data_IF_943911140421
#
_entry.id   IF_943911140421
#
_cell.length_a   1.000
_cell.length_b   1.000
_cell.length_c   1.000
_cell.angle_alpha   90.00
_cell.angle_beta   90.00
_cell.angle_gamma   90.00
#
_symmetry.space_group_name_H-M   'P 1'
#
loop_
_entity.id
_entity.type
_entity.pdbx_description
1 polymer ?
#
# COMPACT_ATOMS: atom_id res chain seq x y z
N UNK A 1 40.21 26.68 -7.12
CA UNK A 1 39.17 26.19 -7.48
C UNK A 1 38.29 25.47 -6.81
N UNK A 2 37.42 26.10 -5.56
CA UNK A 2 36.28 25.45 -4.66
C UNK A 2 35.31 24.50 -5.59
N UNK A 3 35.30 23.16 -4.97
CA UNK A 3 34.15 22.19 -5.34
C UNK A 3 32.82 22.23 -4.23
N UNK A 4 32.00 23.26 -4.78
CA UNK A 4 30.44 23.38 -3.82
C UNK A 4 30.61 21.73 -3.74
N UNK A 5 30.79 21.71 -2.15
CA UNK A 5 30.20 20.69 -1.28
C UNK A 5 28.73 20.78 -0.85
N UNK A 6 27.99 20.71 -2.47
CA UNK A 6 26.41 21.02 -1.26
C UNK A 6 25.85 19.32 -0.36
N UNK A 7 25.95 20.23 0.76
CA UNK A 7 25.98 19.40 2.11
C UNK A 7 24.60 19.13 1.88
N UNK A 8 23.96 18.43 1.55
CA UNK A 8 22.47 18.18 1.29
C UNK A 8 21.80 17.76 2.71
N UNK A 9 21.57 19.07 3.83
CA UNK A 9 21.13 18.43 5.49
C UNK A 9 19.95 17.90 4.61
N UNK A 10 19.80 16.32 5.45
CA UNK A 10 18.53 15.95 5.39
C UNK A 10 17.27 16.45 5.66
N UNK A 11 16.48 16.89 4.55
CA UNK A 11 15.13 17.66 5.01
C UNK A 11 14.67 17.33 5.78
N UNK A 12 14.48 18.13 7.14
CA UNK A 12 13.76 18.32 8.32
C UNK A 12 12.26 18.74 7.79
N UNK A 13 11.21 18.16 8.49
CA UNK A 13 9.58 18.68 8.31
C UNK A 13 9.95 20.39 7.87
N UNK A 14 10.28 20.95 8.37
CA UNK A 14 10.38 22.97 8.33
C UNK A 14 10.73 22.93 6.90
N UNK A 15 11.10 22.41 5.64
CA UNK A 15 11.43 22.55 4.72
C UNK A 15 10.91 22.57 3.63
N UNK A 16 9.52 21.54 3.78
CA UNK A 16 8.40 21.49 3.05
C UNK A 16 7.30 22.63 3.55
N UNK A 17 7.11 22.76 4.78
CA UNK A 17 6.38 23.69 5.50
C UNK A 17 6.11 24.90 4.87
N UNK A 18 7.53 25.46 4.65
CA UNK A 18 8.15 26.68 4.36
C UNK A 18 7.87 26.55 2.24
N UNK A 19 8.15 25.43 2.00
CA UNK A 19 7.82 25.07 0.62
C UNK A 19 5.99 25.10 0.16
N UNK A 20 4.92 24.84 0.86
CA UNK A 20 4.16 24.77 0.80
C UNK A 20 3.51 25.62 1.02
N UNK A 21 3.59 26.50 1.99
CA UNK A 21 3.52 28.21 2.56
C UNK A 21 3.95 29.16 0.93
N UNK A 22 5.07 28.53 0.45
CA UNK A 22 5.08 29.45 -0.77
C UNK A 22 4.36 29.26 -2.26
N UNK A 23 3.55 28.21 -2.15
CA UNK A 23 3.41 27.25 -3.12
C UNK A 23 1.82 27.60 -3.22
N UNK A 24 1.29 28.18 -2.39
CA UNK A 24 -0.20 27.97 -1.76
C UNK A 24 -1.18 26.66 -2.16
N UNK A 25 -0.97 25.53 -2.53
CA UNK A 25 -0.55 24.30 -2.34
C UNK A 25 -1.49 24.02 -1.08
N UNK A 26 -2.89 24.04 -0.67
CA UNK A 26 -3.81 23.65 0.49
C UNK A 26 -4.55 22.37 0.80
N UNK A 27 -4.06 21.40 -0.49
CA UNK A 27 -3.88 19.68 0.06
C UNK A 27 -2.76 19.05 -0.56
N UNK A 28 -1.64 18.57 -0.01
CA UNK A 28 -1.01 17.67 -0.25
C UNK A 28 -1.08 16.25 -1.07
N UNK A 29 -2.53 15.86 -0.51
CA UNK A 29 -2.82 14.58 -1.10
C UNK A 29 -2.70 14.70 -2.64
N UNK A 30 -1.88 13.10 -2.77
CA UNK A 30 -2.46 12.88 -4.37
C UNK A 30 -2.53 11.50 -4.49
N UNK A 31 -2.68 11.24 -5.62
CA UNK A 31 -3.35 9.31 -6.24
C UNK A 31 -2.05 8.94 -7.19
N UNK A 32 -2.07 7.65 -7.66
CA UNK A 32 -1.42 7.18 -8.97
C UNK A 32 0.04 7.70 -9.28
N UNK A 33 0.19 8.12 -10.43
CA UNK A 33 1.51 8.81 -10.74
C UNK A 33 2.24 10.12 -10.21
N UNK A 34 1.09 10.95 -10.24
CA UNK A 34 1.11 12.37 -8.95
C UNK A 34 1.63 12.01 -7.49
N UNK A 35 1.31 10.97 -6.98
CA UNK A 35 1.29 10.40 -5.57
C UNK A 35 2.91 9.80 -5.51
N UNK A 36 3.46 8.88 -6.99
CA UNK A 36 5.12 8.44 -6.99
C UNK A 36 5.55 9.60 -7.18
N UNK A 37 5.65 10.79 -7.68
CA UNK A 37 6.32 11.73 -7.84
C UNK A 37 6.54 12.28 -6.55
N UNK A 38 5.53 12.61 -5.76
CA UNK A 38 5.98 13.37 -4.39
C UNK A 38 6.29 12.64 -3.96
N UNK A 39 5.85 11.44 -3.41
CA UNK A 39 6.62 10.99 -2.51
C UNK A 39 8.15 10.28 -3.08
N UNK A 40 9.16 10.61 -3.99
CA UNK A 40 10.09 10.63 -4.90
C UNK A 40 11.26 11.78 -4.38
N UNK A 41 10.10 12.70 -3.99
CA UNK A 41 10.45 14.41 -3.57
C UNK A 41 10.88 14.20 -2.10
N UNK A 42 10.29 13.28 -1.18
CA UNK A 42 10.93 13.06 -0.24
C UNK A 42 11.88 12.20 0.17
N UNK A 43 12.99 12.78 0.26
CA UNK A 43 14.26 12.50 0.95
C UNK A 43 14.23 11.15 1.96
N UNK A 44 15.40 10.23 2.09
CA UNK A 44 15.09 9.10 3.20
C UNK A 44 16.16 9.69 4.50
N UNK A 45 15.07 9.38 5.54
CA UNK A 45 15.60 9.81 6.77
C UNK A 45 16.91 9.53 6.95
N UNK A 46 18.11 9.27 6.82
CA UNK A 46 19.67 9.15 7.55
C UNK A 46 19.48 7.46 8.03
N UNK A 47 20.33 6.90 9.34
CA UNK A 47 20.74 6.05 9.73
C UNK A 47 19.25 5.24 10.47
N UNK A 48 19.16 4.35 9.76
CA UNK A 48 17.87 3.31 10.90
C UNK A 48 18.64 2.61 12.16
N UNK A 49 17.68 3.00 12.98
CA UNK A 49 17.88 1.82 14.33
C UNK A 49 16.97 0.87 14.24
N UNK A 50 17.28 -0.73 14.36
CA UNK A 50 16.51 -1.46 14.52
C UNK A 50 15.63 -1.51 15.94
N UNK A 51 14.53 -2.09 15.58
CA UNK A 51 13.78 -2.23 16.95
C UNK A 51 14.26 -3.05 17.87
N UNK A 52 13.86 -2.91 19.25
CA UNK A 52 14.24 -4.06 20.05
C UNK A 52 13.28 -5.88 19.66
N UNK A 53 13.63 -6.94 19.64
CA UNK A 53 12.85 -8.06 19.59
C UNK A 53 11.60 -8.15 20.37
N UNK A 54 10.58 -8.27 19.79
CA UNK A 54 9.32 -8.38 20.48
C UNK A 54 9.23 -9.85 20.99
N UNK A 55 8.97 -9.89 22.66
CA UNK A 55 8.91 -11.25 23.14
C UNK A 55 8.20 -11.76 24.55
N UNK A 56 6.95 -10.98 24.37
CA UNK A 56 5.49 -10.71 25.07
C UNK A 56 4.97 -12.11 25.35
N UNK A 57 4.80 -12.19 23.76
CA UNK A 57 4.01 -13.17 23.25
C UNK A 57 4.96 -14.51 23.05
N UNK A 58 5.75 -14.96 23.59
CA UNK A 58 6.77 -15.80 23.22
C UNK A 58 6.50 -17.42 23.38
N UNK A 59 5.51 -17.26 24.78
CA UNK A 59 5.25 -18.59 25.11
C UNK A 59 3.50 -18.87 24.93
N UNK A 60 3.38 -20.15 24.53
CA UNK A 60 1.82 -20.62 23.85
C UNK A 60 1.16 -20.21 25.40
N UNK A 61 0.04 -19.54 24.33
CA UNK A 61 -0.98 -19.23 25.59
C UNK A 61 -2.23 -18.88 24.68
N UNK A 62 -3.46 -18.52 25.29
CA UNK A 62 -4.85 -17.63 24.64
C UNK A 62 -4.30 -16.74 23.70
N UNK A 63 -3.71 -15.73 24.91
CA UNK A 63 -3.21 -14.76 24.40
C UNK A 63 -1.84 -14.48 23.16
N UNK A 64 -1.26 -15.52 22.96
CA UNK A 64 -0.57 -15.79 21.67
C UNK A 64 -1.31 -16.25 20.32
N UNK A 65 -2.38 -16.87 20.86
CA UNK A 65 -2.78 -17.44 19.46
C UNK A 65 -3.93 -16.30 18.99
N UNK A 66 -4.31 -15.74 19.63
CA UNK A 66 -5.55 -14.62 19.12
C UNK A 66 -4.45 -13.45 18.77
N UNK A 67 -3.73 -13.00 19.50
CA UNK A 67 -2.54 -12.40 18.88
C UNK A 67 -1.80 -12.71 17.20
N UNK A 68 -1.72 -13.94 17.05
CA UNK A 68 -1.14 -14.96 16.11
C UNK A 68 -1.98 -14.79 14.89
N UNK A 69 -3.53 -14.83 15.16
CA UNK A 69 -4.14 -14.61 14.48
C UNK A 69 -4.76 -13.12 13.82
N UNK A 70 -4.71 -11.95 14.97
CA UNK A 70 -4.53 -10.30 14.45
C UNK A 70 -3.67 -10.08 13.66
N UNK A 71 -2.29 -10.57 13.87
CA UNK A 71 -0.56 -10.14 13.30
C UNK A 71 -1.03 -10.76 11.87
N UNK A 72 -1.44 -11.95 11.89
CA UNK A 72 -1.81 -12.99 10.82
C UNK A 72 -2.51 -12.32 8.98
N UNK A 73 -3.87 -11.67 10.46
CA UNK A 73 -4.68 -10.76 9.61
C UNK A 73 -4.15 -9.50 8.87
N UNK A 74 -3.76 -8.73 9.66
CA UNK A 74 -2.71 -7.45 9.25
C UNK A 74 -1.97 -7.78 7.98
N UNK A 75 -0.65 -8.81 8.44
CA UNK A 75 0.27 -9.21 7.12
C UNK A 75 -0.79 -9.35 5.95
N UNK A 76 -1.75 -10.74 5.99
CA UNK A 76 -1.99 -11.03 4.80
C UNK A 76 -2.99 -9.75 4.00
N UNK A 77 -3.75 -9.34 4.63
CA UNK A 77 -4.55 -8.13 4.41
C UNK A 77 -3.75 -6.73 3.55
N UNK A 78 -2.50 -6.64 4.12
CA UNK A 78 -2.13 -5.25 3.64
C UNK A 78 -0.91 -6.00 2.86
N UNK A 79 -0.34 -7.01 2.81
CA UNK A 79 1.11 -7.21 2.25
C UNK A 79 0.89 -8.79 1.71
N UNK A 80 0.33 -9.80 1.51
CA UNK A 80 0.80 -10.73 1.13
C UNK A 80 0.97 -10.92 -0.51
N UNK A 81 0.83 -9.39 -1.03
CA UNK A 81 2.08 -9.95 -2.39
C UNK A 81 2.83 -8.82 -2.86
N UNK A 82 3.32 -8.83 -1.27
CA UNK A 82 4.87 -7.44 -1.08
C UNK A 82 5.64 -9.30 -0.87
N UNK A 83 6.94 -8.50 -1.05
CA UNK A 83 8.25 -9.51 -1.00
C UNK A 83 8.10 -9.84 0.49
N UNK A 84 8.70 -10.81 1.19
CA UNK A 84 8.87 -11.30 2.19
C UNK A 84 9.30 -10.15 3.29
N UNK A 85 10.00 -9.40 3.18
CA UNK A 85 11.04 -8.40 4.26
C UNK A 85 9.71 -7.16 4.03
N UNK A 86 8.75 -7.12 3.02
CA UNK A 86 7.74 -6.20 2.98
C UNK A 86 6.56 -7.00 4.11
N UNK A 87 6.05 -8.03 4.41
CA UNK A 87 5.42 -8.62 5.28
C UNK A 87 5.72 -8.54 6.14
N UNK A 88 7.32 -8.85 6.54
CA UNK A 88 8.01 -9.06 8.00
C UNK A 88 7.59 -7.37 8.59
N UNK A 89 7.66 -6.36 7.40
CA UNK A 89 8.22 -4.69 7.75
C UNK A 89 6.40 -4.58 8.48
N UNK A 90 5.36 -5.34 7.77
CA UNK A 90 4.16 -4.68 8.14
C UNK A 90 4.18 -5.20 10.03
N UNK A 91 3.87 -6.49 9.88
CA UNK A 91 4.33 -6.96 11.41
C UNK A 91 5.27 -6.41 11.99
N UNK A 92 6.40 -5.80 11.57
CA UNK A 92 7.18 -5.05 12.63
C UNK A 92 6.55 -3.74 12.92
N UNK A 93 5.97 -2.84 12.48
CA UNK A 93 5.26 -1.21 12.33
C UNK A 93 3.94 -2.18 13.35
N UNK A 94 3.41 -3.10 12.97
CA UNK A 94 2.45 -3.60 14.50
C UNK A 94 2.77 -3.46 15.62
N UNK A 95 3.77 -4.52 15.72
CA UNK A 95 4.48 -5.11 17.03
C UNK A 95 5.39 -3.28 17.30
N UNK A 96 5.64 -2.31 17.08
CA UNK A 96 6.16 -1.32 17.03
C UNK A 96 4.56 -0.51 17.80
N UNK A 97 3.76 -0.35 16.79
CA UNK A 97 2.82 0.32 17.61
C UNK A 97 2.37 -0.43 19.21
N UNK A 98 2.42 -1.30 19.60
CA UNK A 98 2.33 -2.15 20.59
C UNK A 98 3.16 -1.09 21.82
N UNK A 99 4.46 -1.43 20.88
CA UNK A 99 5.15 -0.48 22.49
C UNK A 99 5.45 0.79 22.28
N UNK A 100 5.00 1.63 21.60
CA UNK A 100 4.45 3.23 21.33
C UNK A 100 3.73 3.80 22.16
N UNK A 101 4.08 4.84 23.19
CA UNK A 101 2.70 5.09 23.95
C UNK A 101 1.54 5.86 23.23
N UNK A 102 1.41 6.32 21.89
CA UNK A 102 0.45 6.38 21.18
C UNK A 102 -0.49 5.88 20.64
N UNK A 103 -0.60 4.35 20.53
CA UNK A 103 -0.97 3.04 20.37
C UNK A 103 -1.56 2.08 21.19
N UNK A 104 -2.80 1.28 21.11
CA UNK A 104 -3.34 0.49 21.83
C UNK A 104 -2.00 -0.48 21.96
N UNK A 105 -2.07 -1.40 23.53
CA UNK A 105 -1.25 -2.52 24.02
C UNK A 105 -0.94 -3.90 23.98
N UNK A 106 -1.88 -4.04 23.08
CA UNK A 106 -2.55 -5.57 22.84
C UNK A 106 -2.15 -5.40 21.21
N UNK A 107 -2.14 -6.67 20.49
CA UNK A 107 -1.77 -6.64 19.25
C UNK A 107 -2.85 -6.57 18.53
N UNK A 108 -4.32 -7.50 18.84
CA UNK A 108 -5.38 -7.23 17.96
C UNK A 108 -5.93 -5.79 18.48
N UNK A 109 -5.53 -5.00 19.56
CA UNK A 109 -5.48 -3.66 20.05
C UNK A 109 -5.09 -3.01 18.87
N UNK A 110 -4.14 -2.70 18.42
CA UNK A 110 -3.23 -2.15 17.52
C UNK A 110 -4.51 -2.20 15.97
N UNK A 111 -4.76 -4.10 15.61
CA UNK A 111 -5.01 -4.19 14.58
C UNK A 111 -6.40 -4.00 14.20
N UNK A 112 -7.40 -4.09 15.44
CA UNK A 112 -8.71 -3.65 14.81
C UNK A 112 -8.76 -2.17 15.51
N UNK A 113 -7.73 -1.30 15.54
CA UNK A 113 -8.25 0.37 16.59
C UNK A 113 -8.62 0.94 15.68
N UNK A 114 -9.80 1.36 15.85
CA UNK A 114 -11.03 2.33 15.36
C UNK A 114 -11.91 1.64 14.50
N UNK A 115 -12.13 0.58 14.46
CA UNK A 115 -12.61 -0.37 13.69
C UNK A 115 -14.40 -0.20 14.19
N UNK A 116 -14.47 1.03 14.82
CA UNK A 116 -16.03 1.35 15.44
C UNK A 116 -15.71 3.51 14.68
N UNK A 117 -14.80 3.24 14.16
CA UNK A 117 -14.90 5.14 13.67
C UNK A 117 -15.26 4.93 12.26
N UNK A 118 -15.50 6.69 11.63
CA UNK A 118 -15.57 6.91 10.32
C UNK A 118 -14.34 6.05 9.37
N UNK A 119 -12.93 6.32 10.15
CA UNK A 119 -12.37 5.69 9.46
C UNK A 119 -11.44 4.55 10.18
N UNK A 120 -10.96 3.86 9.67
CA UNK A 120 -10.21 2.32 10.29
C UNK A 120 -8.86 2.89 10.07
N UNK A 121 -8.08 1.93 11.04
CA UNK A 121 -6.44 1.99 11.24
C UNK A 121 -5.86 1.33 10.26
N UNK A 122 -6.65 -0.11 9.70
CA UNK A 122 -5.96 -0.93 8.76
C UNK A 122 -7.70 -0.95 7.37
N UNK A 123 -7.57 -0.77 6.70
CA UNK A 123 -8.76 -1.09 5.32
C UNK A 123 -9.48 -2.21 5.61
N UNK A 124 -8.66 -3.14 6.09
CA UNK A 124 -9.17 -4.43 5.92
C UNK A 124 -10.61 -4.77 6.97
N UNK A 125 -10.04 -4.08 7.79
CA UNK A 125 -11.08 -4.30 9.24
C UNK A 125 -12.89 -3.63 8.49
N UNK A 126 -12.82 -2.76 7.32
CA UNK A 126 -13.89 -1.52 7.25
C UNK A 126 -14.47 -1.78 6.12
N UNK A 127 -13.42 -2.83 4.97
CA UNK A 127 -13.95 -2.65 3.92
C UNK A 127 -14.71 -4.29 3.46
N UNK A 128 -14.88 -4.72 4.05
CA UNK A 128 -15.23 -6.19 4.40
C UNK A 128 -14.68 -7.44 3.76
N UNK A 129 -13.44 -7.17 3.78
CA UNK A 129 -12.26 -8.06 3.52
C UNK A 129 -12.24 -9.12 4.51
N UNK A 130 -12.65 -9.45 5.48
CA UNK A 130 -12.51 -10.16 6.70
C UNK A 130 -14.40 -11.15 6.18
N UNK A 131 -15.13 -10.80 5.52
CA UNK A 131 -15.50 -12.12 5.31
C UNK A 131 -15.56 -12.96 4.03
N UNK A 132 -14.03 -12.38 3.01
CA UNK A 132 -13.63 -13.19 2.14
C UNK A 132 -12.83 -14.61 2.61
N UNK A 133 -12.94 -15.56 2.13
CA UNK A 133 -11.94 -16.87 2.53
C UNK A 133 -10.81 -16.65 1.50
N UNK A 134 -9.78 -16.35 2.79
CA UNK A 134 -8.23 -16.46 1.98
C UNK A 134 -7.64 -16.98 1.36
N UNK A 135 -6.47 -16.78 0.34
CA UNK A 135 -5.45 -18.13 -0.20
C UNK A 135 -5.18 -19.17 0.90
N UNK A 136 -5.30 -20.40 0.60
CA UNK A 136 -4.33 -21.22 1.86
C UNK A 136 -2.76 -21.06 1.58
N UNK A 137 -2.08 -20.82 0.44
CA UNK A 137 -0.47 -20.37 0.60
C UNK A 137 -0.42 -19.26 0.98
N UNK A 138 -1.15 -18.11 0.23
CA UNK A 138 -0.64 -16.45 0.99
C UNK A 138 -1.25 -16.41 2.63
N UNK A 139 -2.10 -17.00 3.24
CA UNK A 139 -2.26 -17.05 4.40
C UNK A 139 -1.11 -17.96 5.33
N UNK A 140 -0.96 -19.04 4.94
CA UNK A 140 0.12 -19.67 5.91
C UNK A 140 1.67 -19.16 5.24
N UNK A 141 1.90 -18.27 4.62
CA UNK A 141 2.73 -17.57 4.27
C UNK A 141 2.99 -15.90 5.92
N UNK A 142 1.74 -15.35 5.50
CA UNK A 142 1.60 -14.07 6.73
C UNK A 142 1.12 -14.93 8.16
N UNK A 143 1.10 -16.02 8.26
CA UNK A 143 0.67 -16.76 9.54
C UNK A 143 2.68 -17.36 10.14
N UNK A 144 3.08 -17.50 9.29
CA UNK A 144 4.29 -18.35 9.45
C UNK A 144 5.45 -16.60 10.21
N UNK A 145 5.28 -15.58 9.39
CA UNK A 145 5.55 -14.49 9.51
C UNK A 145 5.18 -13.62 10.54
N UNK A 146 4.14 -13.28 10.85
CA UNK A 146 3.47 -13.32 12.14
C UNK A 146 4.16 -14.21 13.14
N UNK A 147 4.19 -15.67 13.39
CA UNK A 147 4.98 -16.79 14.28
C UNK A 147 6.48 -15.85 14.38
N UNK A 148 7.04 -15.97 13.44
CA UNK A 148 8.40 -15.75 13.78
C UNK A 148 8.32 -14.11 14.17
N UNK A 149 8.15 -12.88 13.76
CA UNK A 149 7.51 -12.05 14.64
C UNK A 149 7.44 -11.91 15.87
N UNK A 150 6.49 -12.36 16.46
CA UNK A 150 6.25 -12.63 17.73
C UNK A 150 6.89 -13.56 18.67
N UNK A 151 8.26 -14.44 18.08
CA UNK A 151 8.77 -14.97 19.18
C UNK A 151 10.46 -14.10 18.45
N UNK A 152 10.36 -13.06 18.41
CA UNK A 152 11.37 -11.85 18.29
C UNK A 152 12.18 -11.58 17.19
N UNK A 153 11.31 -12.36 15.81
CA UNK A 153 12.14 -11.70 14.13
C UNK A 153 12.29 -10.67 14.59
N UNK A 154 12.95 -9.51 14.37
CA UNK A 154 13.13 -7.63 13.81
C UNK A 154 13.20 -7.88 12.29
N UNK A 155 12.58 -6.76 11.70
CA UNK A 155 12.88 -6.70 10.34
C UNK A 155 13.47 -4.99 10.28
N UNK A 156 15.10 -5.19 9.82
CA UNK A 156 15.71 -4.46 10.00
C UNK A 156 15.81 -2.94 9.95
N UNK A 157 15.24 -3.19 7.56
CA UNK A 157 15.03 -2.29 7.20
C UNK A 157 14.02 -1.47 7.53
N UNK A 158 13.08 -1.77 8.76
CA UNK A 158 12.26 -0.42 8.84
C UNK A 158 11.84 -0.10 10.04
N UNK A 159 13.22 -0.58 11.09
CA UNK A 159 13.33 -0.07 12.55
C UNK A 159 12.42 0.27 13.50
N UNK A 160 12.41 1.81 13.55
CA UNK A 160 11.21 2.14 14.22
C UNK A 160 9.59 2.95 13.71
N UNK A 161 9.53 2.57 12.67
CA UNK A 161 8.29 2.14 11.77
C UNK A 161 7.33 2.50 12.29
N UNK A 162 6.17 2.98 12.31
CA UNK A 162 4.91 3.15 13.11
C UNK A 162 3.90 3.24 12.03
N UNK A 163 4.06 4.06 10.93
CA UNK A 163 3.46 4.41 9.47
C UNK A 163 3.99 3.63 8.17
N UNK A 164 3.18 3.15 7.23
CA UNK A 164 3.26 3.27 6.12
C UNK A 164 2.17 3.50 5.15
N UNK A 165 2.48 3.71 4.13
CA UNK A 165 1.44 3.49 2.53
C UNK A 165 1.91 3.30 1.43
N UNK A 166 0.90 3.00 0.98
CA UNK A 166 0.98 2.58 -0.54
C UNK A 166 1.89 3.47 -1.42
N UNK A 167 2.77 3.13 -2.79
CA UNK A 167 3.75 4.53 -3.47
C UNK A 167 2.48 4.91 -3.92
N UNK A 168 1.87 4.75 -4.77
CA UNK A 168 0.67 5.30 -5.39
C UNK A 168 -0.33 5.94 -4.81
N UNK A 169 -0.04 6.31 -3.52
CA UNK A 169 -0.89 7.34 -2.46
C UNK A 169 0.19 8.06 -1.52
N UNK A 170 -0.12 9.60 -1.34
CA UNK A 170 0.39 10.49 -1.12
C UNK A 170 -0.52 11.16 0.44
N UNK A 171 -0.23 10.65 1.32
CA UNK A 171 -1.14 10.95 2.19
C UNK A 171 -0.69 12.55 3.18
N UNK A 172 -1.94 13.42 3.41
CA UNK A 172 -1.39 14.52 4.00
C UNK A 172 -0.31 14.95 5.28
N UNK A 173 -0.25 13.79 5.99
CA UNK A 173 0.67 13.31 6.98
C UNK A 173 2.65 13.10 6.87
N UNK A 174 2.47 12.09 5.61
CA UNK A 174 3.95 11.67 4.75
C UNK A 174 4.74 13.32 4.89
N UNK A 175 4.61 14.03 4.61
CA UNK A 175 5.52 15.06 4.43
C UNK A 175 5.87 15.78 6.26
N UNK A 176 5.02 15.34 7.12
CA UNK A 176 5.00 15.39 8.36
C UNK A 176 6.04 14.39 9.49
N UNK A 177 6.60 12.89 8.64
CA UNK A 177 6.69 12.03 9.22
C UNK A 177 8.60 12.03 8.67
N UNK A 178 9.19 11.19 9.11
CA UNK A 178 10.25 10.78 8.84
C UNK A 178 10.55 9.76 8.07
N UNK A 179 10.57 9.82 6.66
CA UNK A 179 10.56 8.18 5.66
C UNK A 179 11.46 7.53 5.94
N UNK A 180 11.72 6.36 6.35
CA UNK A 180 12.70 5.39 6.89
C UNK A 180 13.17 4.78 5.57
N UNK A 181 12.19 3.70 4.43
CA UNK A 181 12.87 2.86 4.03
C UNK A 181 11.18 3.12 3.17
N UNK A 182 11.31 2.15 1.78
CA UNK A 182 10.78 1.70 0.58
C UNK A 182 10.93 0.17 0.23
N UNK A 183 10.09 -1.06 0.89
CA UNK A 183 9.87 -2.31 0.34
C UNK A 183 8.91 -2.70 -0.63
N UNK A 184 9.59 -2.91 -2.02
CA UNK A 184 8.13 -3.31 -2.54
C UNK A 184 7.45 -1.94 -2.73
N UNK A 185 5.65 -1.76 -2.97
CA UNK A 185 5.01 -0.84 -2.56
C UNK A 185 5.07 0.06 -1.36
N UNK A 186 5.48 -0.34 -0.40
CA UNK A 186 4.80 0.33 1.01
C UNK A 186 6.20 1.18 1.01
N UNK A 187 6.38 2.46 1.81
CA UNK A 187 6.76 3.67 2.20
C UNK A 187 6.81 3.47 3.73
N UNK A 188 7.24 3.49 4.31
CA UNK A 188 7.79 3.28 6.02
C UNK A 188 8.43 4.62 6.47
N UNK A 189 7.50 5.19 7.58
CA UNK A 189 7.63 6.37 8.44
C UNK A 189 7.55 6.18 9.79
N UNK A 190 8.79 6.92 10.39
CA UNK A 190 8.61 7.22 12.17
C UNK A 190 8.54 8.29 12.21
N UNK A 191 8.07 8.73 13.71
CA UNK A 191 7.45 10.13 14.33
C UNK A 191 9.11 10.82 13.87
N UNK A 192 8.96 12.42 13.76
CA UNK A 192 10.60 13.62 13.91
C UNK A 192 10.83 13.30 15.30
N UNK A 193 12.25 13.42 15.71
CA UNK A 193 12.45 13.52 16.69
C UNK A 193 12.66 12.42 18.10
N UNK A 194 12.55 12.71 19.55
CA UNK A 194 12.63 11.83 20.16
C UNK A 194 11.66 10.82 20.05
N UNK A 195 10.64 11.09 19.57
CA UNK A 195 9.10 9.86 19.61
C UNK A 195 9.59 9.40 18.38
N UNK A 196 10.41 9.27 17.37
CA UNK A 196 10.56 8.09 16.62
C UNK A 196 11.80 7.22 17.10
N UNK A 197 12.39 7.27 18.22
CA UNK A 197 13.49 7.07 18.72
C UNK A 197 13.43 5.96 19.32
N UNK A 198 14.29 4.56 19.30
CA UNK A 198 13.65 3.68 20.16
C UNK A 198 13.80 3.82 21.76
N UNK A 199 14.28 5.51 22.03
CA UNK A 199 13.90 5.30 24.27
C UNK A 199 12.64 5.10 23.91
N UNK A 200 11.49 5.95 22.87
CA UNK A 200 9.55 6.33 22.96
C UNK A 200 8.96 4.91 23.36
N UNK A 201 9.97 3.91 22.90
CA UNK A 201 9.00 2.72 22.84
C UNK A 201 8.93 1.92 24.06
N UNK A 202 8.55 2.35 24.95
CA UNK A 202 8.24 2.20 26.68
C UNK A 202 7.34 1.14 26.88
N UNK A 203 6.25 1.05 25.97
CA UNK A 203 5.19 0.41 26.44
C UNK A 203 5.22 -1.24 26.43
N UNK A 204 4.67 -1.69 27.67
CA UNK A 204 4.65 -2.65 27.76
C UNK A 204 3.04 -3.47 26.73
N UNK A 205 3.34 -4.93 26.66
CA UNK A 205 1.90 -5.10 26.36
C UNK A 205 1.03 -5.40 27.35
N UNK A 206 -0.18 -5.27 27.57
CA UNK A 206 -0.84 -5.52 28.35
C UNK A 206 -1.85 -6.47 28.52
N UNK A 207 -1.74 -7.63 27.48
CA UNK A 207 -2.16 -9.08 27.40
C UNK A 207 -4.00 -8.74 27.85
N UNK A 208 -4.94 -9.82 27.34
CA UNK A 208 -6.36 -9.76 27.30
C UNK A 208 -6.30 -9.41 25.30
N UNK A 209 -6.12 -10.35 24.72
CA UNK A 209 -6.05 -9.92 23.77
C UNK A 209 -7.72 -10.08 23.13
N UNK A 210 -8.36 -9.16 22.54
CA UNK A 210 -9.79 -9.55 21.97
C UNK A 210 -9.93 -9.03 21.31
N UNK A 211 -10.81 -10.03 19.96
CA UNK A 211 -11.07 -9.53 18.79
C UNK A 211 -12.96 -9.53 18.79
N UNK A 212 -12.89 -8.57 17.97
CA UNK A 212 -14.24 -7.63 18.28
C UNK A 212 -15.28 -8.52 17.25
N UNK A 213 -16.18 -8.61 17.94
CA UNK A 213 -17.00 -9.20 17.00
C UNK A 213 -17.71 -8.52 15.73
N UNK A 214 -17.07 -8.96 14.52
CA UNK A 214 -18.18 -8.59 13.45
C UNK A 214 -19.11 -9.09 12.92
N UNK A 215 -20.12 -8.30 12.96
CA UNK A 215 -21.63 -8.84 11.85
C UNK A 215 -21.56 -8.66 10.19
N UNK A 216 -21.41 -9.94 10.29
CA UNK A 216 -21.00 -9.84 8.54
C UNK A 216 -22.07 -9.63 7.65
N UNK A 217 -23.67 -8.91 8.32
CA UNK A 217 -24.43 -7.97 7.64
C UNK A 217 -24.27 -6.97 7.19
N UNK A 218 -23.43 -6.15 8.09
CA UNK A 218 -22.88 -4.80 7.71
C UNK A 218 -21.87 -4.89 6.21
N UNK A 219 -21.51 -5.72 6.12
CA UNK A 219 -20.27 -5.53 4.41
C UNK A 219 -21.28 -6.88 3.87
N UNK A 220 -22.51 -7.52 4.19
CA UNK A 220 -22.89 -7.71 2.61
C UNK A 220 -23.67 -7.02 2.13
N UNK A 221 -22.69 -6.71 1.03
CA UNK A 221 -22.60 -6.12 -0.11
C UNK A 221 -21.93 -7.01 -1.38
N UNK A 222 -23.37 -8.13 -2.08
CA UNK A 222 -22.39 -8.65 -2.89
C UNK A 222 -21.45 -9.95 -2.57
N UNK A 223 -22.01 -11.09 -2.15
CA UNK A 223 -21.15 -12.31 -2.94
C UNK A 223 -21.47 -12.08 -4.42
N UNK A 224 -19.95 -12.43 -4.70
CA UNK A 224 -19.69 -12.42 -5.92
C UNK A 224 -21.02 -13.49 -6.98
N UNK A 225 -22.23 -13.55 -7.84
CA UNK A 225 -22.50 -14.49 -8.11
C UNK A 225 -21.54 -15.38 -8.65
N UNK A 226 -21.42 -17.09 -8.32
CA UNK A 226 -20.73 -18.27 -8.94
C UNK A 226 -20.85 -18.06 -10.20
N UNK A 227 -20.06 -17.54 -11.41
CA UNK A 227 -20.08 -17.49 -12.57
C UNK A 227 -19.37 -19.15 -12.86
N UNK A 228 -20.53 -20.14 -13.28
CA UNK A 228 -20.15 -21.31 -13.84
C UNK A 228 -19.69 -21.26 -15.45
N UNK A 229 -18.41 -21.27 -15.41
CA UNK A 229 -17.52 -21.50 -16.92
C UNK A 229 -18.21 -23.01 -17.16
N UNK A 230 -18.72 -23.21 -19.06
CA UNK A 230 -18.69 -24.16 -19.18
C UNK A 230 -17.43 -24.94 -19.40
N UNK A 231 -17.03 -26.36 -19.54
CA UNK A 231 -16.14 -26.92 -19.57
C UNK A 231 -15.41 -26.55 -21.12
N UNK A 232 -13.88 -26.29 -21.60
CA UNK A 232 -13.08 -25.78 -22.26
C UNK A 232 -12.98 -26.64 -23.75
N UNK A 233 -13.75 -27.93 -23.47
CA UNK A 233 -13.44 -29.68 -24.61
C UNK A 233 -14.02 -29.00 -25.96
N UNK A 234 -14.78 -27.92 -26.48
CA UNK A 234 -15.99 -27.78 -27.37
C UNK A 234 -15.61 -26.66 -28.43
N UNK A 235 -14.13 -25.81 -28.32
CA UNK A 235 -14.23 -24.94 -29.10
C UNK A 235 -12.97 -25.38 -30.39
N UNK A 236 -13.31 -24.65 -31.65
CA UNK A 236 -12.26 -24.88 -32.65
C UNK A 236 -11.23 -24.17 -32.15
N UNK A 237 -10.04 -24.40 -32.79
CA UNK A 237 -8.75 -24.26 -32.56
C UNK A 237 -8.42 -22.41 -33.34
N UNK A 238 -8.26 -21.55 -33.47
CA UNK A 238 -7.33 -20.64 -34.63
C UNK A 238 -6.26 -19.86 -33.58
N UNK A 239 -5.09 -19.75 -34.67
CA UNK A 239 -3.71 -19.19 -33.86
C UNK A 239 -3.37 -18.14 -35.09
N UNK A 240 -2.82 -16.89 -34.45
CA UNK A 240 -2.26 -16.16 -35.86
C UNK A 240 -0.67 -16.93 -36.31
N UNK A 241 -0.27 -16.70 -37.31
CA UNK A 241 0.96 -17.58 -37.52
C UNK A 241 2.09 -17.53 -37.62
N UNK A 242 2.37 -15.92 -36.25
CA UNK A 242 3.65 -15.65 -35.80
C UNK A 242 3.63 -15.58 -33.88
N UNK A 243 2.60 -16.34 -33.52
CA UNK A 243 2.65 -16.31 -32.32
C UNK A 243 3.12 -17.51 -31.54
N UNK A 244 4.55 -17.61 -31.02
CA UNK A 244 5.49 -18.86 -30.47
C UNK A 244 4.85 -18.95 -28.85
N UNK A 245 3.94 -17.54 -28.61
CA UNK A 245 3.62 -18.27 -26.88
C UNK A 245 2.95 -19.70 -26.94
N UNK A 246 3.44 -20.68 -25.59
CA UNK A 246 2.86 -21.73 -25.33
C UNK A 246 1.24 -21.42 -25.17
N UNK A 247 0.60 -22.64 -25.08
CA UNK A 247 -0.71 -22.96 -24.80
C UNK A 247 -0.76 -21.99 -22.98
N UNK A 248 -0.89 -20.92 -22.57
CA UNK A 248 -1.70 -21.05 -21.24
C UNK A 248 -2.80 -21.69 -20.82
N UNK A 249 -2.55 -22.46 -20.11
CA UNK A 249 -3.02 -23.79 -19.28
C UNK A 249 -4.16 -23.69 -18.19
N UNK A 250 -5.13 -22.86 -18.96
CA UNK A 250 -6.23 -22.39 -17.76
C UNK A 250 -6.80 -23.69 -16.86
N UNK A 251 -6.04 -24.68 -16.56
CA UNK A 251 -6.30 -25.75 -15.54
C UNK A 251 -5.92 -25.08 -14.15
N UNK A 252 -4.57 -24.79 -14.43
CA UNK A 252 -3.67 -24.20 -13.74
C UNK A 252 -3.67 -22.76 -12.95
N UNK A 253 -5.05 -22.15 -13.34
CA UNK A 253 -6.10 -21.26 -12.73
C UNK A 253 -5.90 -19.79 -13.25
N UNK A 254 -5.41 -19.47 -14.11
CA UNK A 254 -4.86 -18.48 -14.77
C UNK A 254 -6.21 -17.52 -15.59
N UNK A 255 -6.64 -16.19 -15.08
CA UNK A 255 -7.70 -15.88 -15.61
C UNK A 255 -7.66 -14.38 -15.69
N UNK A 256 -7.65 -13.93 -17.35
CA UNK A 256 -7.27 -12.86 -17.73
C UNK A 256 -8.78 -12.10 -17.53
N UNK A 257 -9.34 -11.03 -17.07
CA UNK A 257 -10.30 -9.98 -17.31
C UNK A 257 -10.15 -8.55 -17.14
N UNK A 258 -10.33 -8.49 -18.59
CA UNK A 258 -10.22 -7.00 -19.01
C UNK A 258 -11.51 -6.80 -19.52
N UNK A 259 -12.12 -5.37 -18.85
CA UNK A 259 -13.82 -5.59 -19.64
C UNK A 259 -13.62 -4.21 -20.86
N UNK A 260 -14.43 -4.18 -21.38
CA UNK A 260 -14.74 -3.47 -22.67
C UNK A 260 -15.42 -2.27 -22.30
N UNK A 261 -14.75 -0.80 -22.41
CA UNK A 261 -15.03 -0.06 -22.01
C UNK A 261 -16.39 0.71 -23.14
N UNK A 262 -17.09 0.19 -23.98
CA UNK A 262 -18.12 0.25 -25.01
C UNK A 262 -18.99 -0.11 -24.07
N UNK A 263 -19.28 -1.23 -23.27
CA UNK A 263 -20.35 -1.94 -22.79
C UNK A 263 -20.91 -1.26 -21.69
N UNK A 264 -20.16 -0.14 -21.00
CA UNK A 264 -21.44 0.64 -20.29
C UNK A 264 -22.05 1.86 -21.03
N UNK A 265 -23.16 1.53 -20.87
CA UNK A 265 -23.60 2.60 -22.09
C UNK A 265 -23.77 4.00 -21.12
N UNK A 266 -23.20 5.15 -21.96
CA UNK A 266 -22.76 6.92 -21.72
C UNK A 266 -21.57 6.84 -22.40
N UNK A 267 -22.23 8.61 -22.33
CA UNK A 267 -20.13 9.15 -22.79
C UNK A 267 -19.74 8.95 -23.82
N UNK A 268 -19.27 7.75 -23.71
CA UNK A 268 -17.94 7.18 -24.82
C UNK A 268 -18.51 7.02 -26.21
N UNK A 269 -20.09 6.52 -26.04
CA UNK A 269 -20.50 5.73 -27.45
C UNK A 269 -20.84 7.28 -28.15
N UNK A 270 -21.20 8.41 -27.03
CA UNK A 270 -21.70 9.94 -27.75
C UNK A 270 -20.47 11.08 -27.95
N UNK A 271 -19.33 10.25 -27.61
CA UNK A 271 -18.10 11.06 -27.85
C UNK A 271 -17.68 10.53 -29.46
N UNK A 272 -17.59 9.40 -29.45
CA UNK A 272 -17.59 8.56 -30.62
C UNK A 272 -18.60 9.10 -32.40
N UNK A 273 -19.67 8.67 -31.46
CA UNK A 273 -20.50 9.48 -32.44
C UNK A 273 -20.77 11.13 -33.09
N UNK A 274 -20.10 11.86 -31.71
CA UNK A 274 -19.40 13.25 -32.16
C UNK A 274 -18.65 13.42 -33.10
N UNK A 275 -17.32 12.78 -32.41
CA UNK A 275 -15.92 12.87 -34.00
C UNK A 275 -16.57 12.16 -35.04
N UNK A 276 -17.54 11.17 -35.36
CA UNK A 276 -17.69 10.86 -36.87
C UNK A 276 -18.30 12.27 -37.45
N UNK A 277 -18.91 12.96 -36.73
CA UNK A 277 -19.71 13.97 -37.58
C UNK A 277 -18.97 15.39 -37.60
N UNK A 278 -17.95 15.63 -37.09
CA UNK A 278 -16.87 16.80 -37.00
C UNK A 278 -16.16 16.62 -38.63
N UNK A 279 -16.33 17.46 -39.45
CA UNK A 279 -15.59 17.90 -40.61
C UNK A 279 -14.17 17.79 -40.50
N UNK A 280 -13.64 17.34 -41.63
CA UNK A 280 -11.96 16.77 -41.41
C UNK A 280 -11.16 18.12 -41.15
N UNK A 281 -10.30 18.09 -39.97
CA UNK A 281 -9.96 19.42 -40.27
C UNK A 281 -8.72 20.21 -41.00
N UNK A 282 -8.80 20.60 -42.10
CA UNK A 282 -7.72 20.95 -43.12
C UNK A 282 -6.66 21.65 -42.57
N UNK A 283 -5.56 21.04 -42.22
CA UNK A 283 -4.49 21.53 -41.65
C UNK A 283 -3.86 22.73 -42.65
N UNK A 284 -3.72 24.18 -42.27
CA UNK A 284 -3.38 25.35 -43.19
C UNK A 284 -1.99 25.12 -42.69
N UNK A 285 -0.89 25.12 -43.01
CA UNK A 285 0.54 25.56 -43.63
C UNK A 285 1.17 26.78 -42.58
N UNK A 286 1.49 26.56 -41.55
CA UNK A 286 1.83 27.93 -40.81
C UNK A 286 2.85 28.70 -41.69
N UNK A 287 2.51 30.22 -41.49
CA UNK A 287 3.30 31.37 -41.41
C UNK A 287 4.34 31.56 -40.09
N UNK A 288 5.60 30.81 -40.32
CA UNK A 288 6.64 31.16 -39.59
C UNK A 288 7.68 31.87 -40.59
N UNK A 289 7.33 33.00 -40.67
CA UNK A 289 8.69 34.68 -41.05
C UNK A 289 9.94 33.87 -40.83
N UNK A 290 10.94 33.32 -41.27
CA UNK A 290 12.44 33.76 -40.92
C UNK A 290 13.02 34.87 -41.96
N UNK A 291 13.55 35.50 -41.02
CA UNK A 291 13.95 36.80 -41.80
C UNK A 291 15.38 36.46 -42.72
N UNK A 292 15.10 37.60 -43.44
CA UNK A 292 15.61 37.13 -45.10
C UNK A 292 17.47 37.51 -44.96
N UNK A 293 18.36 36.44 -45.77
CA UNK A 293 19.26 36.91 -45.97
C UNK A 293 19.22 36.65 -47.46
N UNK A 294 19.67 37.38 -48.52
CA UNK A 294 20.59 36.39 -49.70
C UNK A 294 21.41 37.52 -50.29
N UNK A 295 22.45 37.75 -51.07
CA UNK A 295 23.50 36.61 -50.83
C UNK A 295 25.05 36.78 -50.41
#
# INVERSE_FOLDING_TARGET
MQAKIVEAAPAIPRQYLALVQMTGQTDPTAEGDKAREENQRLGFSGTISAAKPFRALATAGEDHDRALQCLTQAVYYEAAREPESGQRAVAQVVLNRVRHPAFAKTVCGVVYQRFDASVCQFSFVCDGSLARRPLPDLWNRAKRIAADALTGRVEKEVGTATHYHADYVFPRWAPHLAKLAQIGAHIFYRWPGGWGLPAAFTGRYAGGEHIPAFDPSRFAIAAEPAIDYPPVAALPERRAVNDVGGRMDPTKGWKLSIPDPSTGGGALSEMLARQQKAAPVTLAADDHHIQGVQP
#
